data_IF_342149916158
#
_entry.id   IF_342149916158
#
_cell.length_a   1.000
_cell.length_b   1.000
_cell.length_c   1.000
_cell.angle_alpha   90.00
_cell.angle_beta   90.00
_cell.angle_gamma   90.00
#
_symmetry.space_group_name_H-M   'P 1'
#
loop_
_entity.id
_entity.type
_entity.pdbx_description
1 polymer ?
#
# COMPACT_ATOMS: atom_id res chain seq x y z
N UNK A 1 41.02 19.25 -42.59
CA UNK A 1 42.18 19.85 -42.00
C UNK A 1 42.07 21.28 -41.44
N UNK A 2 41.79 21.95 -40.47
CA UNK A 2 42.05 23.43 -40.20
C UNK A 2 42.08 23.28 -38.60
N UNK A 3 42.99 23.46 -37.93
CA UNK A 3 43.08 23.71 -36.40
C UNK A 3 43.27 24.92 -35.86
N UNK A 4 42.85 25.25 -35.04
CA UNK A 4 42.94 26.64 -34.26
C UNK A 4 42.69 26.21 -32.48
N UNK A 5 43.32 27.30 -32.31
CA UNK A 5 43.89 26.06 -30.42
C UNK A 5 43.50 27.49 -29.73
N UNK A 6 43.34 28.38 -28.38
CA UNK A 6 43.73 28.89 -27.44
C UNK A 6 42.53 29.76 -27.34
N UNK A 7 42.03 30.02 -25.37
CA UNK A 7 42.92 29.86 -24.68
C UNK A 7 42.52 30.17 -23.41
N UNK A 8 42.89 29.88 -22.38
CA UNK A 8 42.36 29.80 -20.87
C UNK A 8 41.22 30.78 -20.34
N UNK A 9 40.40 30.83 -19.32
CA UNK A 9 40.54 31.40 -18.58
C UNK A 9 40.13 30.97 -16.94
N UNK A 10 40.65 31.22 -15.89
CA UNK A 10 40.42 30.53 -14.37
C UNK A 10 39.53 31.20 -14.04
N UNK A 11 38.24 30.86 -13.60
CA UNK A 11 37.94 31.52 -12.48
C UNK A 11 37.55 30.69 -11.04
N UNK A 12 38.81 31.08 -9.95
CA UNK A 12 38.65 30.34 -8.64
C UNK A 12 37.08 31.13 -7.99
N UNK A 13 36.41 30.36 -7.41
CA UNK A 13 35.37 30.65 -7.00
C UNK A 13 35.91 30.34 -5.55
N UNK A 14 36.42 30.84 -4.32
CA UNK A 14 36.50 30.89 -3.07
C UNK A 14 35.08 31.01 -1.99
N UNK A 15 34.76 29.98 -1.26
CA UNK A 15 34.52 30.35 -0.15
C UNK A 15 32.80 30.68 0.05
N UNK A 16 31.98 29.46 0.41
CA UNK A 16 31.49 29.95 1.72
C UNK A 16 30.70 28.61 2.89
N UNK A 17 30.60 28.50 3.75
CA UNK A 17 30.44 28.37 4.79
C UNK A 17 28.94 27.42 4.98
N UNK A 18 29.18 25.88 5.85
CA UNK A 18 27.70 25.89 6.42
C UNK A 18 25.89 26.34 6.02
N UNK A 19 25.59 25.38 5.29
CA UNK A 19 24.67 24.72 6.19
C UNK A 19 23.77 23.32 6.07
N UNK A 20 24.01 22.66 7.14
CA UNK A 20 23.78 21.18 7.61
C UNK A 20 22.29 21.41 7.46
N UNK A 21 21.14 20.64 6.31
CA UNK A 21 19.83 20.40 6.20
C UNK A 21 20.11 19.76 7.06
N UNK A 22 18.86 19.74 8.08
CA UNK A 22 17.96 19.05 8.96
C UNK A 22 16.85 18.07 8.18
N UNK A 23 17.41 16.93 8.60
CA UNK A 23 15.89 15.90 7.63
C UNK A 23 14.91 16.15 8.69
N UNK A 24 14.40 16.91 7.92
CA UNK A 24 12.50 16.80 8.58
C UNK A 24 12.65 15.07 8.23
N UNK A 25 12.55 14.18 9.08
CA UNK A 25 11.65 12.89 9.15
C UNK A 25 10.74 12.93 9.40
N UNK A 26 9.54 13.06 8.81
CA UNK A 26 7.90 13.07 8.60
C UNK A 26 7.68 11.81 8.91
N UNK A 27 8.10 11.56 10.78
CA UNK A 27 6.78 10.96 11.32
C UNK A 27 5.29 10.81 10.50
N UNK A 28 4.93 9.93 9.85
CA UNK A 28 3.68 9.41 9.42
C UNK A 28 2.89 9.20 10.31
N UNK A 29 2.35 9.45 11.50
CA UNK A 29 1.38 9.39 12.44
C UNK A 29 1.08 8.50 11.65
N UNK A 30 0.23 7.08 11.48
CA UNK A 30 -0.37 5.83 11.15
C UNK A 30 -1.01 6.42 12.27
N UNK A 31 -2.61 7.05 12.08
CA UNK A 31 -3.57 7.37 12.90
C UNK A 31 -4.11 6.06 13.03
N UNK A 32 -3.91 4.86 13.61
CA UNK A 32 -4.73 3.63 14.14
C UNK A 32 -5.85 3.96 14.68
N UNK A 33 -7.11 4.32 13.47
CA UNK A 33 -8.90 3.87 13.83
C UNK A 33 -8.95 3.02 15.22
N UNK A 34 -9.63 3.68 16.23
CA UNK A 34 -10.03 2.60 16.84
C UNK A 34 -10.48 1.10 17.01
N UNK A 35 -9.63 0.22 17.74
CA UNK A 35 -8.94 -0.98 17.60
C UNK A 35 -10.51 -1.27 17.74
N UNK A 36 -11.10 -1.85 16.45
CA UNK A 36 -12.49 -2.72 16.56
C UNK A 36 -12.19 -3.41 17.59
N UNK A 37 -13.60 -4.32 18.04
CA UNK A 37 -12.88 -5.91 18.22
C UNK A 37 -12.87 -6.65 17.20
N UNK A 38 -11.70 -7.25 17.13
CA UNK A 38 -11.09 -8.11 16.19
C UNK A 38 -11.97 -9.48 15.62
N UNK A 39 -12.51 -9.86 15.03
CA UNK A 39 -13.03 -10.67 14.11
C UNK A 39 -12.18 -11.92 13.75
N UNK A 40 -12.78 -13.43 13.61
CA UNK A 40 -12.53 -14.15 13.28
C UNK A 40 -12.95 -14.71 12.13
N UNK A 41 -12.17 -14.48 10.39
CA UNK A 41 -12.91 -14.69 9.18
C UNK A 41 -12.69 -16.24 8.50
N UNK A 42 -13.45 -16.81 7.76
CA UNK A 42 -13.19 -17.62 7.05
C UNK A 42 -13.20 -17.58 5.94
N UNK A 43 -12.13 -18.24 4.92
CA UNK A 43 -11.85 -17.75 3.43
C UNK A 43 -13.16 -19.03 2.80
N UNK A 44 -14.19 -18.35 1.99
CA UNK A 44 -14.89 -19.19 1.49
C UNK A 44 -14.51 -19.30 0.01
N UNK A 45 -13.65 -18.33 -0.96
CA UNK A 45 -13.16 -18.23 -2.26
C UNK A 45 -12.33 -19.86 -2.37
N UNK A 46 -12.26 -20.47 -3.06
CA UNK A 46 -10.76 -21.62 -3.20
C UNK A 46 -9.45 -21.25 -3.69
N UNK A 47 -9.31 -20.27 -3.89
CA UNK A 47 -8.17 -19.88 -3.60
C UNK A 47 -8.48 -18.07 -4.10
N UNK A 48 -7.75 -17.38 -3.10
CA UNK A 48 -8.11 -15.86 -2.87
C UNK A 48 -6.66 -14.92 -2.49
N UNK A 49 -6.46 -13.64 -3.68
CA UNK A 49 -5.03 -13.31 -2.95
C UNK A 49 -5.21 -12.20 -2.15
N UNK A 50 -4.54 -12.25 -1.13
CA UNK A 50 -4.42 -11.12 -0.31
C UNK A 50 -3.44 -10.04 -1.01
N UNK A 51 -3.87 -8.60 -0.86
CA UNK A 51 -2.96 -7.83 -1.94
C UNK A 51 -2.73 -7.19 -0.96
N UNK A 52 -2.08 -6.12 -1.60
CA UNK A 52 -1.28 -4.50 -1.01
C UNK A 52 -1.71 -3.44 -1.26
N UNK A 53 -2.71 -2.70 -0.76
CA UNK A 53 -3.18 -1.29 -1.58
C UNK A 53 -1.49 -0.41 -1.68
N UNK A 54 -1.85 0.13 -2.74
CA UNK A 54 -1.11 1.41 -3.24
C UNK A 54 -0.43 2.16 -2.02
N UNK A 55 0.89 2.55 -1.91
CA UNK A 55 1.22 3.71 -1.18
C UNK A 55 -0.10 4.47 -0.58
N UNK A 56 -0.62 4.84 -1.80
CA UNK A 56 -0.96 6.64 -1.26
C UNK A 56 -2.94 6.09 -1.27
N UNK A 57 -3.09 4.53 -1.11
CA UNK A 57 -4.27 3.93 -0.95
C UNK A 57 -4.39 3.33 0.12
N UNK A 58 -5.97 3.54 0.87
CA UNK A 58 -5.77 3.09 2.12
C UNK A 58 -6.79 1.85 1.68
N UNK A 59 -7.44 1.37 1.02
CA UNK A 59 -8.29 0.08 0.53
C UNK A 59 -7.21 -0.66 -0.84
N UNK A 60 -7.30 -1.77 -0.89
CA UNK A 60 -6.70 -2.92 -2.40
C UNK A 60 -7.82 -2.39 -3.06
N UNK A 61 -7.35 -2.45 -4.89
CA UNK A 61 -7.57 -2.44 -5.83
C UNK A 61 -7.56 -4.31 -6.03
N UNK A 62 -8.81 -4.51 -7.22
CA UNK A 62 -8.73 -5.75 -8.14
C UNK A 62 -7.54 -5.90 -8.68
N UNK A 63 -6.66 -5.06 -9.02
CA UNK A 63 -5.48 -4.99 -9.74
C UNK A 63 -3.93 -4.90 -8.89
N UNK A 64 -4.61 -4.34 -7.57
CA UNK A 64 -3.59 -3.86 -6.45
C UNK A 64 -2.30 -5.53 -6.53
N UNK A 65 -1.25 -5.64 -5.98
CA UNK A 65 0.21 -6.30 -6.06
C UNK A 65 -0.41 -7.47 -5.41
N UNK A 66 -0.36 -8.78 -5.57
CA UNK A 66 -0.81 -9.65 -4.38
C UNK A 66 0.51 -9.99 -3.81
N UNK A 67 0.59 -10.24 -2.42
CA UNK A 67 1.02 -10.27 -1.47
C UNK A 67 1.55 -11.46 -1.23
N UNK A 68 0.53 -12.59 -1.19
CA UNK A 68 0.17 -14.25 -0.95
C UNK A 68 -1.39 -14.86 -1.39
N UNK A 69 -1.54 -15.74 -1.36
CA UNK A 69 -2.64 -16.46 -1.60
C UNK A 69 -3.18 -17.25 -0.41
N UNK A 70 -4.21 -17.14 -0.21
CA UNK A 70 -5.04 -18.06 1.22
C UNK A 70 -6.44 -18.78 0.35
N UNK A 71 -6.53 -19.87 0.84
CA UNK A 71 -7.46 -21.25 0.38
C UNK A 71 -8.39 -21.17 1.32
N UNK A 72 -9.58 -21.52 0.64
CA UNK A 72 -10.83 -21.99 1.30
C UNK A 72 -10.64 -22.95 2.67
N UNK A 73 -11.61 -22.47 3.32
CA UNK A 73 -11.01 -23.07 5.30
C UNK A 73 -10.30 -22.29 5.79
N UNK A 74 -8.95 -21.32 5.32
CA UNK A 74 -8.33 -20.72 6.24
C UNK A 74 -9.22 -19.47 6.93
N UNK A 75 -8.55 -19.46 8.07
CA UNK A 75 -8.92 -18.58 9.42
C UNK A 75 -8.00 -17.35 9.22
N UNK A 76 -8.75 -16.38 8.86
CA UNK A 76 -7.36 -15.08 9.32
C UNK A 76 -8.06 -14.34 10.73
N UNK A 77 -7.62 -12.97 10.70
CA UNK A 77 -7.83 -12.20 11.85
C UNK A 77 -7.91 -11.17 11.25
N UNK A 78 -8.86 -10.67 11.65
CA UNK A 78 -9.01 -9.27 11.07
C UNK A 78 -9.70 -8.27 12.49
N UNK A 79 -8.92 -6.96 12.77
CA UNK A 79 -9.32 -5.87 13.28
C UNK A 79 -9.60 -4.67 13.06
N UNK A 80 -9.57 -4.87 11.88
CA UNK A 80 -10.00 -3.20 11.00
C UNK A 80 -10.70 -3.77 9.65
N UNK A 81 -11.39 -3.01 9.10
CA UNK A 81 -11.79 -3.29 7.33
C UNK A 81 -11.43 -1.39 6.78
N UNK A 82 -11.67 -1.87 5.87
CA UNK A 82 -11.47 -0.56 4.80
C UNK A 82 -12.76 -0.58 4.03
N UNK A 83 -13.33 0.38 3.47
CA UNK A 83 -15.03 0.92 3.67
C UNK A 83 -14.53 2.12 1.75
N UNK A 84 -14.28 1.37 1.00
CA UNK A 84 -14.02 1.79 0.09
C UNK A 84 -15.50 2.82 -0.64
N UNK A 85 -16.04 3.75 0.39
CA UNK A 85 -16.88 4.55 0.17
C UNK A 85 -16.88 5.28 -1.23
N UNK A 86 -18.02 5.45 -2.65
CA UNK A 86 -17.77 5.82 -3.70
C UNK A 86 -16.52 5.13 -4.44
N UNK A 87 -15.71 4.03 -4.37
CA UNK A 87 -15.18 3.44 -5.06
C UNK A 87 -15.94 2.36 -6.26
N UNK A 88 -14.97 2.18 -6.83
CA UNK A 88 -15.93 0.76 -8.22
C UNK A 88 -16.02 0.07 -7.53
N UNK A 89 -17.17 -1.08 -8.25
CA UNK A 89 -17.49 -2.44 -7.34
C UNK A 89 -16.86 -3.48 -8.43
N UNK A 90 -16.16 -4.18 -7.15
CA UNK A 90 -15.69 -5.94 -8.19
C UNK A 90 -16.66 -6.80 -7.55
N UNK A 91 -16.10 -7.47 -8.47
CA UNK A 91 -16.38 -8.97 -8.40
C UNK A 91 -15.50 -10.04 -7.82
N UNK A 92 -15.64 -11.05 -6.77
CA UNK A 92 -14.92 -11.83 -6.45
C UNK A 92 -15.54 -12.40 -5.61
N UNK A 93 -15.06 -13.77 -5.50
CA UNK A 93 -15.64 -14.95 -4.72
C UNK A 93 -17.47 -15.01 -5.44
N UNK A 94 -17.61 -14.77 -6.83
CA UNK A 94 -18.89 -14.94 -7.14
C UNK A 94 -19.77 -14.24 -6.61
N UNK A 95 -19.04 -13.12 -5.81
CA UNK A 95 -20.20 -11.86 -5.59
C UNK A 95 -19.33 -10.21 -5.67
N UNK A 96 -20.40 -9.40 -5.72
CA UNK A 96 -20.11 -7.91 -6.48
C UNK A 96 -20.09 -7.23 -4.65
N UNK A 97 -18.73 -6.81 -4.71
CA UNK A 97 -18.31 -5.77 -3.33
C UNK A 97 -17.67 -4.56 -3.81
N UNK A 98 -17.34 -3.89 -2.46
CA UNK A 98 -16.07 -2.88 -2.55
C UNK A 98 -15.11 -2.88 -1.60
N UNK A 99 -15.68 -3.24 -0.20
CA UNK A 99 -14.80 -3.06 1.18
C UNK A 99 -13.64 -4.25 0.94
N UNK A 100 -13.18 -4.01 1.83
CA UNK A 100 -12.03 -5.53 2.29
C UNK A 100 -11.43 -5.46 3.88
N UNK A 101 -10.93 -6.19 4.44
CA UNK A 101 -11.08 -6.96 5.73
C UNK A 101 -9.39 -7.03 5.54
N UNK A 102 -8.63 -5.83 6.51
CA UNK A 102 -7.38 -5.73 6.62
C UNK A 102 -6.63 -7.42 7.44
N UNK A 103 -6.00 -8.26 7.11
CA UNK A 103 -5.05 -9.52 7.26
C UNK A 103 -3.77 -9.27 7.47
N UNK A 104 -2.68 -10.32 8.41
CA UNK A 104 -1.57 -10.51 7.73
C UNK A 104 -1.40 -10.55 6.65
N UNK A 105 -0.32 -9.18 5.82
CA UNK A 105 0.09 -9.38 4.85
C UNK A 105 -0.41 -8.52 4.04
N UNK A 106 -1.61 -8.15 4.22
CA UNK A 106 -2.30 -7.02 3.40
C UNK A 106 -4.05 -6.80 3.26
N UNK A 107 -4.77 -7.26 2.91
CA UNK A 107 -5.97 -6.95 2.59
C UNK A 107 -6.78 -8.14 1.84
N UNK A 108 -8.03 -8.56 2.27
CA UNK A 108 -8.97 -9.58 1.57
C UNK A 108 -10.64 -9.29 1.29
N UNK A 109 -10.63 -9.49 -0.29
CA UNK A 109 -12.33 -9.42 -0.28
C UNK A 109 -12.85 -9.26 0.79
N UNK A 110 -13.92 -8.50 1.40
CA UNK A 110 -15.09 -9.01 2.09
C UNK A 110 -16.17 -10.05 1.48
N UNK A 111 -16.27 -10.08 0.37
CA UNK A 111 -17.06 -11.09 -0.74
C UNK A 111 -16.24 -12.11 -0.47
N UNK A 112 -15.51 -12.78 -0.03
CA UNK A 112 -14.45 -14.17 0.00
C UNK A 112 -14.22 -14.45 1.21
N UNK A 113 -15.16 -13.67 2.21
CA UNK A 113 -14.58 -14.40 3.72
C UNK A 113 -16.46 -14.88 4.33
N UNK A 114 -16.15 -15.27 5.19
CA UNK A 114 -17.39 -14.90 6.55
C UNK A 114 -16.91 -14.92 7.98
N UNK A 115 -17.37 -13.97 8.03
CA UNK A 115 -17.15 -13.79 10.35
C UNK A 115 -17.62 -14.74 10.63
N UNK A 116 -17.09 -15.84 11.58
CA UNK A 116 -17.60 -16.39 12.58
C UNK A 116 -17.77 -15.90 13.94
#
# INVERSE_FOLDING_TARGET
MKRWINSALVTAFAGSLMLTAVSAADAVASSAEPRGKCVWLTVTGKKVAVRRPAKDEFSARPNSPVNHYVHRGDRLRSCVMTFNRGGPQYRACGRYGRDWYVVRGGQIPTTCVRVN
#
